data_IF_979085170728
#
_entry.id   IF_979085170728
#
_cell.length_a   1.000
_cell.length_b   1.000
_cell.length_c   1.000
_cell.angle_alpha   90.00
_cell.angle_beta   90.00
_cell.angle_gamma   90.00
#
_symmetry.space_group_name_H-M   'P 1'
#
loop_
_entity.id
_entity.type
_entity.pdbx_description
1 polymer ?
#
# COMPACT_ATOMS: atom_id res chain seq x y z
N UNK A 1 45.88 -14.04 -20.85
CA UNK A 1 45.28 -14.03 -19.51
C UNK A 1 44.82 -12.96 -19.64
N UNK A 2 42.99 -12.91 -19.11
CA UNK A 2 42.16 -12.35 -19.11
C UNK A 2 42.70 -11.46 -17.55
N UNK A 3 42.40 -10.16 -17.47
CA UNK A 3 41.34 -9.45 -16.09
C UNK A 3 40.73 -8.47 -16.72
N UNK A 4 39.71 -8.48 -17.18
CA UNK A 4 38.99 -6.67 -16.66
C UNK A 4 38.61 -6.52 -15.80
N UNK A 5 39.31 -5.13 -15.26
CA UNK A 5 38.66 -4.64 -14.07
C UNK A 5 38.06 -3.43 -14.28
N UNK A 6 36.70 -2.93 -14.55
CA UNK A 6 35.99 -1.83 -14.57
C UNK A 6 35.41 -1.64 -13.29
N UNK A 7 35.65 -1.12 -12.20
CA UNK A 7 34.82 -0.76 -11.33
C UNK A 7 34.87 0.96 -11.88
N UNK A 8 33.30 1.15 -12.17
CA UNK A 8 32.74 2.46 -12.31
C UNK A 8 31.88 2.78 -11.44
N UNK A 9 32.13 3.72 -10.47
CA UNK A 9 30.79 4.03 -9.64
C UNK A 9 30.74 5.92 -10.06
N UNK A 10 29.75 5.93 -11.15
CA UNK A 10 29.19 6.74 -11.57
C UNK A 10 28.32 7.61 -10.68
N UNK A 11 28.48 8.65 -9.87
CA UNK A 11 27.69 9.49 -9.45
C UNK A 11 28.97 10.74 -10.12
N UNK A 12 28.46 11.30 -10.46
CA UNK A 12 28.57 12.68 -10.75
C UNK A 12 29.09 12.97 -12.68
N UNK A 13 27.86 12.88 -13.05
CA UNK A 13 27.90 14.94 -14.51
C UNK A 13 25.97 15.27 -14.08
N UNK A 14 26.03 16.14 -13.58
CA UNK A 14 25.12 17.03 -13.13
C UNK A 14 25.62 18.16 -14.15
N UNK A 15 24.91 18.49 -15.17
CA UNK A 15 24.79 20.01 -15.45
C UNK A 15 24.31 20.86 -14.22
N UNK A 16 24.82 21.86 -13.59
CA UNK A 16 24.41 22.58 -13.00
C UNK A 16 23.42 23.89 -13.50
N UNK A 17 22.10 24.08 -13.40
CA UNK A 17 21.37 24.85 -13.91
C UNK A 17 20.69 25.57 -12.91
N UNK A 18 21.05 27.11 -12.53
CA UNK A 18 20.19 28.08 -11.54
C UNK A 18 18.89 27.55 -11.19
N UNK A 19 18.89 26.76 -10.05
CA UNK A 19 17.27 26.30 -9.87
C UNK A 19 16.70 27.95 -8.69
N UNK A 20 16.13 28.62 -9.47
CA UNK A 20 15.58 29.51 -8.39
C UNK A 20 14.51 28.60 -7.46
N UNK A 21 14.80 28.79 -6.33
CA UNK A 21 14.12 28.75 -5.24
C UNK A 21 12.72 27.80 -4.75
N UNK A 22 12.59 26.33 -4.04
CA UNK A 22 13.51 25.96 -2.31
C UNK A 22 13.09 24.74 -2.36
N UNK A 23 14.00 23.81 -1.81
CA UNK A 23 14.07 22.77 -1.82
C UNK A 23 13.02 22.50 -0.66
N UNK A 24 12.66 21.19 0.03
CA UNK A 24 12.15 21.04 1.09
C UNK A 24 13.63 19.83 1.93
N UNK A 25 14.51 20.46 2.55
CA UNK A 25 15.91 19.55 2.67
C UNK A 25 14.56 18.70 4.59
N UNK A 26 15.03 17.55 4.32
CA UNK A 26 14.88 16.30 5.74
C UNK A 26 15.57 17.56 6.68
N UNK A 27 14.71 17.86 7.67
CA UNK A 27 15.09 17.54 8.89
C UNK A 27 14.21 16.91 9.66
N UNK A 28 14.84 16.44 10.83
CA UNK A 28 14.15 15.48 11.69
C UNK A 28 12.90 16.68 12.40
N UNK A 29 11.66 16.20 12.48
CA UNK A 29 10.56 16.83 13.20
C UNK A 29 10.91 16.83 14.89
N UNK A 30 10.79 17.95 15.41
CA UNK A 30 10.84 17.43 16.47
C UNK A 30 9.66 17.04 17.19
N UNK A 31 9.58 16.24 18.13
CA UNK A 31 8.27 15.48 19.16
C UNK A 31 7.87 16.60 19.55
N UNK A 32 6.87 17.16 19.00
CA UNK A 32 5.71 17.77 20.08
C UNK A 32 4.42 17.97 19.73
N UNK A 33 3.27 17.26 20.82
CA UNK A 33 2.16 17.71 21.21
C UNK A 33 1.14 17.50 19.83
N UNK A 34 0.66 16.12 19.61
CA UNK A 34 -1.09 16.31 19.01
C UNK A 34 -1.91 17.21 20.07
N UNK A 35 -1.97 18.44 19.50
CA UNK A 35 -3.83 18.94 19.67
C UNK A 35 -4.70 18.49 18.84
N UNK A 36 -5.61 17.78 19.17
CA UNK A 36 -6.53 17.66 18.55
C UNK A 36 -7.55 18.45 18.80
N UNK A 37 -7.20 19.82 17.96
CA UNK A 37 -8.84 20.72 17.77
C UNK A 37 -9.52 19.78 16.33
N UNK A 38 -10.64 19.20 16.76
CA UNK A 38 -11.66 18.79 15.89
C UNK A 38 -12.01 20.06 14.92
N UNK A 39 -11.44 20.14 13.32
CA UNK A 39 -11.93 20.78 12.56
C UNK A 39 -13.03 19.92 12.30
N UNK A 40 -14.27 20.29 11.62
CA UNK A 40 -15.20 19.57 10.84
C UNK A 40 -14.75 19.38 9.96
N UNK A 41 -15.02 18.31 9.11
CA UNK A 41 -13.86 18.44 7.88
C UNK A 41 -15.58 19.16 6.75
N UNK A 42 -14.28 20.20 5.68
CA UNK A 42 -14.95 20.76 4.93
C UNK A 42 -15.77 19.93 4.18
N UNK A 43 -17.06 19.63 3.52
CA UNK A 43 -17.79 19.23 2.58
C UNK A 43 -17.77 19.46 1.20
N UNK A 44 -16.40 19.75 0.95
CA UNK A 44 -15.57 19.77 -0.39
C UNK A 44 -15.98 18.32 -0.73
N UNK A 45 -15.94 18.02 -1.59
CA UNK A 45 -15.56 16.54 -2.47
C UNK A 45 -14.50 16.50 -2.66
N UNK A 46 -13.33 15.80 -2.11
CA UNK A 46 -12.43 15.28 -1.96
C UNK A 46 -11.75 14.63 -3.24
N UNK A 47 -10.68 15.96 -3.61
CA UNK A 47 -10.67 15.97 -5.17
C UNK A 47 -9.22 15.25 -5.00
N UNK A 48 -8.43 14.71 -3.68
CA UNK A 48 -7.22 14.92 -3.65
C UNK A 48 -6.32 13.98 -2.89
N UNK A 49 -5.27 14.12 -2.88
CA UNK A 49 -4.56 12.51 -2.04
C UNK A 49 -4.24 12.93 -0.48
N UNK A 50 -4.29 11.79 0.49
CA UNK A 50 -4.42 12.52 1.53
C UNK A 50 -4.28 10.80 2.24
N UNK A 51 -3.45 10.87 3.43
CA UNK A 51 -2.86 9.95 4.47
C UNK A 51 -3.66 9.75 5.51
N UNK A 52 -4.67 8.51 5.88
CA UNK A 52 -5.31 8.34 7.35
C UNK A 52 -4.89 7.54 7.60
N UNK A 53 -4.04 7.63 8.66
CA UNK A 53 -3.58 6.33 9.50
C UNK A 53 -4.99 6.23 10.58
N UNK A 54 -4.86 4.58 10.44
CA UNK A 54 -5.82 3.62 11.10
C UNK A 54 -4.98 3.03 12.35
N UNK A 55 -3.57 2.83 12.55
CA UNK A 55 -2.91 2.27 13.55
C UNK A 55 -1.38 2.95 13.29
N UNK A 56 -1.14 3.14 14.79
CA UNK A 56 0.23 3.73 14.09
C UNK A 56 1.18 2.97 15.76
N UNK A 57 0.89 1.91 16.82
CA UNK A 57 0.99 1.15 17.79
C UNK A 57 1.95 -0.06 16.68
N UNK A 58 3.14 -0.22 17.27
CA UNK A 58 4.13 -1.70 17.08
C UNK A 58 3.79 -2.82 17.98
N UNK A 59 3.97 -4.06 17.05
CA UNK A 59 4.12 -5.32 17.88
C UNK A 59 2.28 -5.88 18.08
N UNK A 60 1.78 -5.04 19.36
CA UNK A 60 0.78 -5.45 19.64
C UNK A 60 -0.52 -3.92 19.92
N UNK A 61 -1.82 -4.34 19.92
CA UNK A 61 -2.79 -3.73 20.39
C UNK A 61 -3.04 -3.61 21.40
N UNK A 62 -2.77 -1.27 21.61
CA UNK A 62 -3.15 -1.30 22.88
C UNK A 62 -4.42 -0.42 22.85
N UNK A 63 -5.21 0.05 23.98
CA UNK A 63 -6.09 0.52 24.34
C UNK A 63 -6.29 2.05 23.40
N UNK A 64 -5.50 2.58 23.47
CA UNK A 64 -5.42 3.89 22.42
C UNK A 64 -4.53 3.70 21.08
N UNK A 65 -4.05 3.07 20.53
CA UNK A 65 -3.54 2.88 19.32
C UNK A 65 -3.24 1.05 18.57
N UNK A 66 -4.06 1.10 18.02
CA UNK A 66 -4.42 0.32 16.78
C UNK A 66 -3.02 -0.44 16.23
N UNK A 67 -2.49 -1.80 15.89
CA UNK A 67 -1.40 -1.89 14.92
C UNK A 67 -1.22 -1.06 14.04
N UNK A 68 0.03 -1.16 13.25
CA UNK A 68 0.02 -0.56 11.52
C UNK A 68 -0.73 -0.72 10.70
N UNK A 69 -1.20 0.30 10.09
CA UNK A 69 -2.04 0.37 8.88
C UNK A 69 -2.46 1.89 8.52
N UNK A 70 -2.25 2.45 7.18
CA UNK A 70 -2.06 3.64 6.82
C UNK A 70 -3.33 3.26 5.54
N UNK A 71 -4.16 4.36 5.72
CA UNK A 71 -5.11 4.21 4.28
C UNK A 71 -4.51 5.58 3.38
N UNK A 72 -4.23 5.41 2.47
CA UNK A 72 -3.94 6.43 1.35
C UNK A 72 -5.62 6.59 0.35
N UNK A 73 -6.02 7.67 0.96
CA UNK A 73 -7.65 8.01 0.23
C UNK A 73 -7.00 8.91 -1.41
N UNK A 74 -7.20 8.40 -2.48
CA UNK A 74 -7.72 9.09 -3.63
C UNK A 74 -8.89 9.80 -4.15
N UNK A 75 -9.07 10.22 -5.01
CA UNK A 75 -10.25 10.62 -5.70
C UNK A 75 -11.72 9.91 -5.85
N UNK A 76 -11.11 8.70 -6.26
CA UNK A 76 -11.77 7.48 -6.52
C UNK A 76 -11.75 5.99 -6.42
N UNK A 77 -10.12 6.00 -5.25
CA UNK A 77 -10.13 4.92 -4.67
C UNK A 77 -8.98 4.93 -3.88
N UNK A 78 -9.08 4.01 -2.65
CA UNK A 78 -8.33 4.10 -2.03
C UNK A 78 -7.25 2.68 -1.75
N UNK A 79 -6.13 3.41 -1.25
CA UNK A 79 -4.54 2.16 -1.31
C UNK A 79 -4.16 2.10 0.54
N UNK A 80 -4.03 0.65 0.70
CA UNK A 80 -3.91 0.72 2.13
C UNK A 80 -2.49 0.30 2.12
N UNK A 81 -1.89 0.59 2.94
CA UNK A 81 -0.47 0.40 3.74
C UNK A 81 -0.60 -0.22 4.78
N UNK A 82 -0.04 -1.41 4.82
CA UNK A 82 0.18 -2.51 5.99
C UNK A 82 -1.89 -2.57 6.44
N UNK A 83 -2.25 -3.87 7.03
CA UNK A 83 -3.53 -4.26 7.43
C UNK A 83 -3.18 -4.88 8.88
N UNK A 84 -2.59 -4.46 9.82
CA UNK A 84 -2.93 -4.97 10.91
C UNK A 84 -4.67 -5.49 11.29
N UNK A 85 -4.47 -6.64 12.32
CA UNK A 85 -5.77 -6.78 13.04
C UNK A 85 -6.10 -5.37 13.32
N UNK A 86 -7.76 -5.28 13.51
CA UNK A 86 -8.58 -4.39 14.11
C UNK A 86 -8.42 -3.10 12.81
N UNK A 87 -7.74 -2.70 11.96
CA UNK A 87 -7.36 -2.25 10.68
C UNK A 87 -9.07 -1.87 10.33
N UNK A 88 -10.00 -3.07 9.81
CA UNK A 88 -11.04 -2.88 8.91
C UNK A 88 -12.06 -2.05 10.35
N UNK A 89 -11.93 -2.32 11.01
CA UNK A 89 -12.96 -1.25 12.65
C UNK A 89 -12.47 0.02 12.67
N UNK A 90 -11.32 -0.02 11.76
CA UNK A 90 -10.45 1.57 12.40
C UNK A 90 -10.90 2.47 10.71
N UNK A 91 -11.11 1.62 10.14
CA UNK A 91 -11.92 2.05 8.50
C UNK A 91 -12.97 2.70 8.68
N UNK A 92 -13.86 1.50 8.95
CA UNK A 92 -15.38 1.84 9.41
C UNK A 92 -15.68 3.13 10.08
N UNK A 93 -15.09 3.12 11.05
CA UNK A 93 -14.82 4.75 12.04
C UNK A 93 -14.45 5.97 11.35
N UNK A 94 -13.94 5.44 9.92
CA UNK A 94 -13.24 7.05 9.36
C UNK A 94 -13.53 7.15 8.71
N UNK A 95 -13.93 8.43 8.03
CA UNK A 95 -14.39 8.98 6.71
C UNK A 95 -14.18 8.22 5.31
N UNK A 96 -13.59 7.09 5.31
CA UNK A 96 -12.73 6.26 4.05
C UNK A 96 -14.51 5.44 3.89
N UNK A 97 -14.74 5.43 2.69
CA UNK A 97 -15.41 4.59 2.01
C UNK A 97 -14.61 3.20 1.68
N UNK A 98 -15.05 2.41 2.51
CA UNK A 98 -14.48 0.63 2.26
C UNK A 98 -14.70 0.01 0.97
N UNK A 99 -15.44 0.09 0.44
CA UNK A 99 -15.47 -0.77 -0.83
C UNK A 99 -14.95 0.13 -2.14
N UNK A 100 -14.39 1.35 -2.43
CA UNK A 100 -13.68 2.08 -2.91
C UNK A 100 -11.95 1.66 -2.52
N UNK A 101 -11.71 1.07 -1.80
CA UNK A 101 -10.46 0.54 -1.75
C UNK A 101 -9.79 -0.71 -2.85
N UNK A 102 -8.72 -0.49 -3.68
CA UNK A 102 -8.73 -1.30 -4.94
C UNK A 102 -7.36 -1.79 -4.62
N UNK A 103 -6.43 -1.30 -3.92
CA UNK A 103 -4.50 -2.09 -3.55
C UNK A 103 -4.55 -2.38 -2.44
N UNK A 104 -3.97 -3.14 -2.21
CA UNK A 104 -3.09 -3.37 -0.67
C UNK A 104 -1.83 -3.46 -0.31
N UNK A 105 -0.91 -3.16 0.18
CA UNK A 105 0.56 -3.03 -0.09
C UNK A 105 1.43 -4.09 1.46
N UNK A 106 1.68 -4.75 1.52
CA UNK A 106 2.38 -5.59 2.83
C UNK A 106 3.78 -5.51 3.02
N UNK A 107 4.28 -4.54 3.78
CA UNK A 107 5.46 -4.54 3.75
C UNK A 107 6.59 -5.73 4.58
N UNK A 108 5.95 -6.38 5.26
CA UNK A 108 6.74 -8.02 5.56
C UNK A 108 5.67 -8.38 5.91
N UNK A 109 5.71 -9.85 6.44
CA UNK A 109 4.53 -10.47 7.09
C UNK A 109 4.79 -10.78 8.71
N UNK A 110 4.74 -9.54 9.28
CA UNK A 110 4.71 -9.94 11.06
C UNK A 110 3.34 -9.66 10.99
N UNK A 111 2.35 -10.34 12.12
CA UNK A 111 1.00 -10.01 12.60
C UNK A 111 0.77 -8.99 12.60
N UNK A 112 1.29 -8.19 13.21
CA UNK A 112 0.98 -6.43 13.60
C UNK A 112 0.68 -6.16 12.50
N UNK A 113 1.43 -6.54 10.92
CA UNK A 113 0.67 -5.71 9.53
C UNK A 113 0.23 -6.25 8.62
N UNK A 114 -0.53 -7.98 8.60
CA UNK A 114 -1.51 -8.08 7.47
C UNK A 114 -2.09 -9.31 8.30
N UNK A 115 -2.69 -9.27 9.69
CA UNK A 115 -3.49 -10.01 10.23
C UNK A 115 -5.23 -9.64 9.91
N UNK A 116 -5.27 -8.32 9.58
CA UNK A 116 -6.52 -7.59 9.39
C UNK A 116 -6.54 -7.74 7.97
N UNK A 117 -5.84 -8.15 6.75
CA UNK A 117 -6.15 -7.93 5.82
C UNK A 117 -7.46 -9.38 5.45
N UNK A 118 -7.21 -10.49 5.95
CA UNK A 118 -8.46 -11.35 5.63
C UNK A 118 -9.82 -11.02 5.97
N UNK A 119 -9.82 -10.32 6.37
CA UNK A 119 -11.14 -9.96 6.78
C UNK A 119 -11.81 -8.36 6.20
N UNK A 120 -10.65 -7.67 6.15
CA UNK A 120 -11.00 -6.57 4.71
C UNK A 120 -11.47 -7.34 3.75
N UNK A 121 -11.21 -8.17 3.48
CA UNK A 121 -10.77 -8.95 1.97
C UNK A 121 -12.53 -9.26 1.85
N UNK A 122 -13.21 -10.01 2.82
CA UNK A 122 -14.18 -10.68 2.92
C UNK A 122 -15.35 -9.74 3.25
N UNK A 123 -15.29 -8.76 3.69
CA UNK A 123 -15.96 -7.27 3.79
C UNK A 123 -16.62 -6.65 2.35
N UNK A 124 -15.08 -6.59 1.70
CA UNK A 124 -15.26 -5.95 0.81
C UNK A 124 -15.98 -6.71 -0.45
N UNK A 125 -15.84 -7.95 -0.45
CA UNK A 125 -16.62 -9.32 -1.36
C UNK A 125 -17.93 -8.79 -0.91
N UNK A 126 -18.45 -8.96 0.60
CA UNK A 126 -20.02 -8.79 0.82
C UNK A 126 -20.79 -7.48 -0.14
N UNK A 127 -19.27 -6.49 0.13
CA UNK A 127 -20.02 -5.49 0.06
C UNK A 127 -19.97 -4.89 -1.97
N UNK A 128 -19.39 -5.90 -2.69
CA UNK A 128 -19.17 -5.47 -4.16
C UNK A 128 -20.02 -6.86 -5.21
N UNK A 129 -21.25 -7.17 -4.47
CA UNK A 129 -22.20 -7.72 -4.68
C UNK A 129 -23.03 -7.39 -5.98
N UNK A 130 -23.21 -5.82 -6.18
CA UNK A 130 -23.44 -5.43 -7.14
C UNK A 130 -22.27 -4.47 -8.17
N UNK A 131 -21.07 -4.84 -8.06
CA UNK A 131 -20.43 -4.18 -8.63
C UNK A 131 -20.41 -4.59 -10.07
N UNK A 132 -19.94 -3.10 -11.36
CA UNK A 132 -20.40 -3.73 -12.69
C UNK A 132 -19.07 -2.89 -13.05
N UNK A 133 -18.42 -3.57 -14.06
CA UNK A 133 -17.03 -3.22 -14.87
C UNK A 133 -17.41 -2.33 -15.28
N UNK A 134 -16.71 -0.63 -15.28
CA UNK A 134 -16.77 0.49 -15.88
C UNK A 134 -16.65 0.53 -17.45
N UNK A 135 -16.03 -0.74 -17.72
CA UNK A 135 -15.92 -0.10 -19.37
C UNK A 135 -16.81 -1.25 -19.70
N UNK A 136 -17.66 -2.58 -19.51
CA UNK A 136 -18.58 -3.31 -19.96
C UNK A 136 -20.05 -3.32 -19.12
N UNK A 137 -20.14 -2.32 -18.13
CA UNK A 137 -21.59 -2.36 -17.39
C UNK A 137 -21.76 -3.47 -17.07
N UNK A 138 -21.64 -4.78 -17.24
CA UNK A 138 -21.74 -5.87 -16.53
C UNK A 138 -21.04 -6.29 -15.16
N UNK A 139 -22.02 -7.14 -14.83
CA UNK A 139 -21.72 -7.82 -13.75
C UNK A 139 -20.66 -8.39 -13.66
N UNK A 140 -19.58 -8.51 -12.95
CA UNK A 140 -17.92 -8.89 -13.13
C UNK A 140 -17.60 -9.05 -11.70
N UNK A 141 -16.94 -10.12 -10.86
CA UNK A 141 -16.16 -9.26 -9.88
C UNK A 141 -14.47 -8.36 -9.94
N UNK A 142 -15.01 -7.57 -8.86
CA UNK A 142 -13.97 -6.44 -8.64
C UNK A 142 -12.50 -6.52 -8.63
N UNK A 143 -11.76 -5.79 -9.32
CA UNK A 143 -10.30 -6.57 -9.43
C UNK A 143 -9.57 -5.96 -8.05
N UNK A 144 -8.88 -6.51 -7.18
CA UNK A 144 -8.10 -6.16 -6.02
C UNK A 144 -6.57 -6.61 -6.04
N UNK A 145 -5.75 -5.96 -6.11
CA UNK A 145 -4.64 -6.06 -5.94
C UNK A 145 -3.70 -6.16 -4.84
N UNK A 146 -3.24 -7.20 -4.58
CA UNK A 146 -1.97 -7.35 -3.32
C UNK A 146 -0.75 -7.45 -3.15
N UNK A 147 0.04 -6.35 -3.12
CA UNK A 147 1.09 -6.49 -3.21
C UNK A 147 1.64 -6.57 -1.92
N UNK A 148 3.10 -7.51 -1.65
CA UNK A 148 3.96 -8.04 -0.41
C UNK A 148 4.84 -9.08 -0.84
N UNK A 149 5.88 -9.14 0.14
CA UNK A 149 6.89 -10.17 0.21
C UNK A 149 6.13 -11.42 -0.28
N UNK A 150 7.07 -12.71 -0.60
CA UNK A 150 6.65 -14.25 -0.94
C UNK A 150 6.46 -14.77 0.51
N UNK A 151 5.31 -15.53 0.62
CA UNK A 151 4.88 -16.02 1.30
C UNK A 151 3.04 -15.61 1.73
N UNK A 152 2.92 -14.15 1.14
CA UNK A 152 1.62 -13.19 1.19
C UNK A 152 0.40 -14.29 0.55
N UNK A 153 0.73 -14.60 -0.49
CA UNK A 153 -0.38 -15.74 -1.53
C UNK A 153 -0.81 -16.88 -0.53
N UNK A 154 0.64 -17.65 -0.11
CA UNK A 154 0.07 -18.58 1.07
C UNK A 154 -0.89 -18.40 2.20
N UNK A 155 0.12 -17.07 2.59
CA UNK A 155 -1.33 -16.71 4.29
C UNK A 155 -2.20 -16.62 3.73
N UNK A 156 -2.90 -16.15 2.12
CA UNK A 156 -4.47 -15.69 2.56
C UNK A 156 -5.25 -16.91 2.11
N UNK A 157 -4.16 -17.59 1.14
CA UNK A 157 -4.65 -18.76 0.77
C UNK A 157 -5.42 -20.03 1.69
N UNK A 158 -4.28 -20.07 2.82
CA UNK A 158 -4.31 -20.85 3.65
C UNK A 158 -5.81 -19.96 4.72
N UNK A 159 -5.52 -18.95 4.78
CA UNK A 159 -7.05 -18.17 5.95
C UNK A 159 -8.29 -18.75 5.15
N UNK A 160 -8.50 -18.48 3.77
CA UNK A 160 -9.65 -18.82 3.07
C UNK A 160 -10.28 -20.12 2.64
N UNK A 161 -8.93 -20.83 2.96
CA UNK A 161 -9.06 -22.22 2.82
C UNK A 161 -9.61 -23.03 3.65
N UNK A 162 -8.93 -22.40 5.02
CA UNK A 162 -9.42 -23.19 6.58
C UNK A 162 -10.40 -22.38 7.35
N UNK A 163 -11.34 -21.03 6.96
CA UNK A 163 -12.09 -20.74 7.26
C UNK A 163 -13.65 -20.77 6.20
N UNK A 164 -13.34 -21.92 5.17
CA UNK A 164 -14.07 -22.13 4.26
C UNK A 164 -14.81 -20.85 3.62
N UNK A 165 -14.11 -19.80 3.10
CA UNK A 165 -14.54 -18.62 2.85
C UNK A 165 -14.40 -18.40 1.62
N UNK A 166 -15.16 -18.63 0.73
CA UNK A 166 -15.44 -18.08 -0.89
C UNK A 166 -15.92 -16.71 -1.19
N UNK A 167 -14.89 -16.12 -2.06
CA UNK A 167 -15.36 -14.80 -2.25
C UNK A 167 -15.70 -15.18 -3.73
N UNK A 168 -16.91 -14.67 -4.27
CA UNK A 168 -17.20 -14.35 -5.15
C UNK A 168 -17.51 -13.25 -6.30
N UNK A 169 -17.35 -12.08 -5.33
CA UNK A 169 -17.48 -10.66 -6.11
C UNK A 169 -16.14 -10.00 -6.00
N UNK A 170 -14.98 -10.60 -5.83
CA UNK A 170 -13.50 -10.37 -5.76
C UNK A 170 -12.60 -11.20 -6.84
N UNK A 171 -11.87 -10.66 -7.61
CA UNK A 171 -10.71 -10.93 -8.40
C UNK A 171 -9.37 -11.04 -7.76
N UNK A 172 -8.69 -11.54 -6.94
CA UNK A 172 -7.90 -10.47 -6.23
C UNK A 172 -6.47 -11.70 -7.12
N UNK A 173 -5.39 -10.20 -6.88
CA UNK A 173 -4.29 -10.78 -7.82
C UNK A 173 -3.26 -10.36 -6.78
N UNK A 174 -2.33 -11.49 -6.06
CA UNK A 174 -1.45 -11.24 -5.43
C UNK A 174 -0.02 -11.38 -6.37
N UNK A 175 0.48 -9.94 -5.83
CA UNK A 175 1.90 -9.94 -6.50
C UNK A 175 2.99 -10.01 -5.44
N UNK A 176 3.71 -11.23 -5.53
CA UNK A 176 4.85 -11.09 -4.62
C UNK A 176 6.31 -10.57 -5.07
N UNK A 177 6.61 -10.15 -4.05
CA UNK A 177 7.44 -8.87 -4.88
C UNK A 177 9.12 -10.01 -4.14
N UNK A 178 9.54 -10.39 -5.12
CA UNK A 178 11.18 -11.03 -4.83
C UNK A 178 12.33 -10.45 -5.37
N UNK A 179 13.16 -10.28 -4.93
CA UNK A 179 14.54 -9.49 -4.83
C UNK A 179 15.02 -10.46 -5.91
N UNK A 180 15.86 -9.65 -6.98
CA UNK A 180 16.34 -10.62 -8.16
C UNK A 180 17.22 -11.62 -7.58
N UNK A 181 18.26 -11.03 -6.38
CA UNK A 181 18.97 -12.27 -5.61
C UNK A 181 18.63 -13.57 -5.06
N UNK A 182 17.17 -13.26 -5.10
CA UNK A 182 16.76 -14.93 -4.01
C UNK A 182 15.92 -15.34 -5.73
N UNK A 183 15.67 -15.06 -6.61
CA UNK A 183 15.09 -15.91 -7.66
C UNK A 183 15.92 -17.05 -8.18
N UNK A 184 17.69 -16.72 -7.71
CA UNK A 184 18.21 -17.71 -7.95
C UNK A 184 18.54 -19.15 -7.14
N UNK A 185 18.01 -19.07 -6.06
CA UNK A 185 17.89 -19.96 -4.61
C UNK A 185 16.51 -20.88 -4.32
N UNK A 186 15.66 -20.53 -5.43
CA UNK A 186 14.40 -20.72 -5.06
C UNK A 186 13.81 -22.48 -5.25
N UNK A 187 14.69 -23.40 -4.76
CA UNK A 187 14.34 -24.49 -4.86
C UNK A 187 13.86 -24.22 -3.16
N UNK A 188 14.10 -23.55 -2.26
CA UNK A 188 14.09 -23.20 -0.98
C UNK A 188 12.54 -23.11 -0.31
N UNK A 189 11.31 -22.69 -1.39
CA UNK A 189 10.23 -22.24 -0.38
C UNK A 189 9.50 -22.73 0.40
N UNK A 190 9.82 -23.83 1.00
CA UNK A 190 9.33 -24.41 2.68
C UNK A 190 10.48 -24.23 3.23
N UNK A 191 12.02 -24.29 2.90
CA UNK A 191 12.94 -23.72 3.92
C UNK A 191 13.27 -22.85 4.27
N UNK A 192 12.25 -21.78 3.63
CA UNK A 192 12.20 -20.29 3.63
C UNK A 192 11.62 -19.70 4.57
N UNK A 193 10.20 -20.58 4.43
CA UNK A 193 9.19 -19.83 5.43
C UNK A 193 9.42 -20.54 6.96
N UNK A 194 10.42 -21.23 7.27
CA UNK A 194 10.89 -21.81 8.71
C UNK A 194 12.17 -21.15 8.67
N UNK A 195 13.09 -21.34 8.16
CA UNK A 195 14.64 -20.68 8.60
C UNK A 195 15.03 -19.59 7.56
N UNK A 196 14.11 -18.40 7.46
CA UNK A 196 13.95 -17.40 6.35
C UNK A 196 14.85 -16.50 7.53
N UNK A 197 16.24 -15.71 6.92
CA UNK A 197 16.37 -14.35 7.63
C UNK A 197 15.28 -13.77 7.92
N UNK A 198 15.21 -12.97 8.55
CA UNK A 198 14.10 -11.78 8.93
C UNK A 198 13.86 -11.24 7.65
N UNK A 199 12.59 -11.54 7.27
CA UNK A 199 11.16 -11.30 6.38
C UNK A 199 12.14 -9.71 5.69
N UNK A 200 12.11 -9.88 4.06
CA UNK A 200 13.43 -8.28 3.77
C UNK A 200 11.69 -7.57 3.81
N UNK A 201 11.97 -6.52 5.06
CA UNK A 201 11.28 -5.35 5.05
C UNK A 201 10.87 -4.36 3.98
N UNK A 202 10.07 -4.16 3.03
CA UNK A 202 10.12 -3.18 2.04
C UNK A 202 9.62 -1.96 2.32
N UNK A 203 9.80 -0.97 1.76
CA UNK A 203 9.61 0.39 1.68
C UNK A 203 8.61 0.12 0.46
N UNK A 204 7.75 1.10 0.35
CA UNK A 204 6.74 1.62 -0.84
C UNK A 204 6.81 3.03 -0.82
N UNK A 205 6.91 3.32 -2.43
CA UNK A 205 7.68 4.64 -2.44
C UNK A 205 6.56 4.91 -3.80
N UNK A 206 5.65 6.26 -3.41
CA UNK A 206 4.52 6.08 -4.37
C UNK A 206 4.82 7.63 -5.34
N UNK A 207 4.80 8.26 -6.32
CA UNK A 207 4.91 8.97 -7.03
C UNK A 207 3.88 9.23 -8.13
N UNK A 208 3.05 10.39 -7.73
CA UNK A 208 2.54 11.09 -8.52
C UNK A 208 2.86 11.78 -9.86
N UNK A 209 2.79 11.39 -11.07
CA UNK A 209 2.93 12.31 -12.14
C UNK A 209 2.14 13.04 -12.65
N UNK A 210 2.70 14.46 -13.37
CA UNK A 210 1.92 15.57 -13.47
C UNK A 210 0.78 14.67 -15.34
N UNK A 211 -0.12 14.75 -14.85
CA UNK A 211 -1.03 14.52 -16.29
C UNK A 211 -1.05 15.47 -17.11
N UNK A 212 -0.63 15.21 -18.58
CA UNK A 212 -1.03 16.17 -19.47
C UNK A 212 -2.48 16.36 -19.56
N UNK A 213 -2.61 17.89 -18.86
CA UNK A 213 -3.88 18.79 -19.16
C UNK A 213 -3.71 19.84 -19.85
N UNK A 214 -4.99 20.04 -20.91
CA UNK A 214 -4.82 21.01 -21.93
C UNK A 214 -4.68 22.00 -21.55
N UNK A 215 -3.81 22.66 -22.04
CA UNK A 215 -3.41 24.35 -21.58
C UNK A 215 -4.31 25.16 -22.30
N UNK A 216 -4.69 26.01 -21.99
CA UNK A 216 -5.70 26.89 -22.43
C UNK A 216 -4.52 27.73 -22.97
N UNK A 217 -4.45 27.91 -24.28
CA UNK A 217 -3.85 28.48 -25.13
C UNK A 217 -2.88 29.59 -24.83
N UNK A 218 -1.16 29.18 -25.00
CA UNK A 218 -0.31 29.29 -25.97
C UNK A 218 -0.25 31.22 -25.46
N UNK A 219 -0.04 31.51 -24.18
CA UNK A 219 0.56 32.79 -24.35
C UNK A 219 1.91 32.61 -22.90
N UNK A 220 3.52 32.68 -23.25
CA UNK A 220 4.19 32.79 -22.80
C UNK A 220 4.69 34.06 -22.82
N UNK A 221 5.31 34.92 -22.48
CA UNK A 221 5.98 36.11 -21.80
C UNK A 221 6.82 35.83 -21.16
#
# INVERSE_FOLDING_TARGET
>A
MASKLVARAAWRTAPLARISERQALLKTVPLRSCNSLFVPPPQTPFTGFELLFLGTGAGSPSVRRNPTGVCLRLSRSNWMFDCAEGSLRQLIKSVVRVPLTTKFFVTHLHGDHLYGLPGILCTLDNHNAEYKDPQTKEKAPRPIEVYGPLGLFAYLNTAFSTSSTWLANLSITVHELVCPDMLGKASVHEKFMRNAPKHPVRGYVIEEYPVPGDWPDGTWA
#
